data_IF_209480449744
#
_entry.id   IF_209480449744
#
_cell.length_a   1.000
_cell.length_b   1.000
_cell.length_c   1.000
_cell.angle_alpha   90.00
_cell.angle_beta   90.00
_cell.angle_gamma   90.00
#
_symmetry.space_group_name_H-M   'P 1'
#
loop_
_entity.id
_entity.type
_entity.pdbx_description
1 polymer ?
#
# COMPACT_ATOMS: atom_id res chain seq x y z
N UNK A 1 -2.39 -8.51 -8.30
CA UNK A 1 -1.14 -7.53 -9.04
C UNK A 1 -1.20 -6.50 -8.20
N UNK A 2 0.13 -5.77 -8.23
CA UNK A 2 0.72 -4.60 -7.19
C UNK A 2 0.84 -3.41 -7.56
N UNK A 3 0.68 -2.46 -6.54
CA UNK A 3 0.98 -1.01 -6.80
C UNK A 3 2.73 -1.06 -6.21
N UNK A 4 3.93 -0.59 -6.66
CA UNK A 4 5.12 0.04 -6.71
C UNK A 4 4.72 1.32 -6.43
N UNK A 5 5.12 2.12 -5.59
CA UNK A 5 5.23 3.50 -5.06
C UNK A 5 6.22 3.29 -5.09
N UNK A 6 6.92 4.66 -5.22
CA UNK A 6 7.98 5.77 -4.96
C UNK A 6 7.48 7.06 -4.04
N UNK A 7 7.42 6.78 -2.51
CA UNK A 7 6.86 7.80 -2.04
C UNK A 7 7.19 8.84 -1.96
N UNK A 8 6.36 10.22 -1.68
CA UNK A 8 6.89 11.51 -2.08
C UNK A 8 8.30 11.87 -1.21
N UNK A 9 8.67 12.99 -1.72
CA UNK A 9 9.99 13.47 -1.25
C UNK A 9 10.04 13.77 0.54
N UNK A 10 9.08 14.40 1.09
CA UNK A 10 8.57 14.43 2.69
C UNK A 10 8.05 13.30 3.25
N UNK A 11 8.03 12.09 2.44
CA UNK A 11 8.34 10.58 3.31
C UNK A 11 9.44 10.16 3.24
N UNK A 12 10.26 10.64 2.74
CA UNK A 12 11.63 10.33 2.64
C UNK A 12 11.60 9.84 0.89
N UNK A 13 10.87 10.02 -0.14
CA UNK A 13 10.79 9.27 -1.55
C UNK A 13 12.83 9.65 -2.23
N UNK A 14 13.26 10.51 -1.72
CA UNK A 14 14.64 10.88 -2.13
C UNK A 14 15.88 9.86 -1.98
N UNK A 15 15.44 9.24 -1.43
CA UNK A 15 16.32 8.61 -0.53
C UNK A 15 16.51 7.22 -2.44
N UNK A 16 18.06 6.76 -1.84
CA UNK A 16 18.18 5.88 -3.33
C UNK A 16 18.53 4.04 -2.92
N UNK A 17 17.94 4.28 -1.72
CA UNK A 17 17.65 2.80 -1.62
C UNK A 17 16.38 2.59 -1.42
N UNK A 18 15.75 1.06 -0.61
CA UNK A 18 14.59 0.45 -0.52
C UNK A 18 13.92 1.33 0.23
N UNK A 19 13.78 2.15 1.41
CA UNK A 19 13.03 3.20 2.28
C UNK A 19 12.47 4.19 0.96
N UNK A 20 12.74 4.30 -0.06
CA UNK A 20 11.59 5.62 -0.58
C UNK A 20 10.79 4.37 -1.44
N UNK A 21 10.38 2.98 -1.55
CA UNK A 21 9.21 2.50 -1.80
C UNK A 21 8.59 1.78 -1.01
N UNK A 22 7.16 1.84 -1.29
CA UNK A 22 6.23 1.13 -0.70
C UNK A 22 5.47 0.05 -1.67
N UNK A 23 5.12 -1.26 -1.58
CA UNK A 23 4.68 -2.02 -2.41
C UNK A 23 2.85 -2.49 -1.70
N UNK A 24 2.07 -2.57 -2.26
CA UNK A 24 0.81 -3.16 -1.82
C UNK A 24 -0.40 -3.98 -2.47
N UNK A 25 -1.14 -4.63 -2.13
CA UNK A 25 -2.14 -4.91 -3.21
C UNK A 25 -2.95 -4.01 -4.05
N UNK A 26 -2.83 -4.04 -5.22
CA UNK A 26 -3.62 -3.03 -5.75
C UNK A 26 -5.38 -3.38 -5.59
N UNK A 27 -5.79 -4.45 -4.79
CA UNK A 27 -6.82 -4.70 -5.08
C UNK A 27 -8.01 -3.92 -3.89
N UNK A 28 -8.73 -3.35 -4.40
CA UNK A 28 -9.27 -2.00 -2.69
C UNK A 28 -10.12 -3.07 -1.65
N UNK A 29 -10.00 -3.21 -0.71
CA UNK A 29 -10.66 -3.34 0.97
C UNK A 29 -12.02 -3.71 0.65
N UNK A 30 -12.67 -2.81 -0.63
CA UNK A 30 -14.62 -2.49 -0.36
C UNK A 30 -14.48 -3.31 -1.06
N UNK A 31 -14.65 -3.47 -2.52
CA UNK A 31 -15.44 -4.61 -3.43
C UNK A 31 -14.48 -4.97 -4.65
N UNK A 32 -13.07 -4.67 -4.18
CA UNK A 32 -11.96 -5.85 -5.10
C UNK A 32 -11.52 -5.00 -6.29
N UNK A 33 -12.28 -3.74 -6.97
CA UNK A 33 -11.92 -3.09 -7.67
C UNK A 33 -10.25 -2.57 -7.71
N UNK A 34 -8.98 -2.36 -8.63
CA UNK A 34 -8.26 -2.10 -8.71
C UNK A 34 -8.23 -0.82 -8.42
N UNK A 35 -7.08 -0.30 -7.64
CA UNK A 35 -6.90 1.00 -7.61
C UNK A 35 -5.72 1.52 -7.74
N UNK A 36 -5.31 2.77 -7.94
CA UNK A 36 -3.47 3.20 -8.59
C UNK A 36 -3.45 4.14 -7.38
N UNK A 37 -2.33 4.81 -7.58
CA UNK A 37 -1.46 5.67 -6.90
C UNK A 37 -1.60 6.96 -7.39
N UNK A 38 -1.78 7.88 -7.07
CA UNK A 38 -1.58 9.16 -7.96
C UNK A 38 -0.34 10.45 -7.44
N UNK A 39 0.56 10.48 -8.11
CA UNK A 39 1.60 11.13 -7.38
C UNK A 39 2.15 12.76 -7.24
N UNK A 40 0.39 13.12 -8.33
CA UNK A 40 0.32 14.59 -8.68
C UNK A 40 0.56 15.47 -7.01
N UNK A 41 0.61 16.60 -6.81
CA UNK A 41 1.28 17.77 -5.94
C UNK A 41 -0.05 18.04 -5.45
N UNK A 42 -0.52 17.82 -4.06
CA UNK A 42 -1.71 17.81 -3.43
C UNK A 42 -2.89 16.70 -3.52
N UNK A 43 -2.55 15.55 -4.42
CA UNK A 43 -3.16 14.20 -4.46
C UNK A 43 -2.33 12.94 -3.90
N UNK A 44 -1.04 13.03 -3.82
CA UNK A 44 -0.39 11.92 -3.21
C UNK A 44 -0.66 10.93 -2.62
N UNK A 45 -1.59 9.76 -2.95
CA UNK A 45 -2.53 9.10 -2.08
C UNK A 45 -2.75 7.86 -3.41
N UNK A 46 -2.98 6.48 -2.74
CA UNK A 46 -3.88 5.43 -3.63
C UNK A 46 -5.50 5.95 -3.75
N UNK A 47 -5.92 5.72 -4.89
CA UNK A 47 -7.46 5.80 -4.75
C UNK A 47 -8.39 4.94 -5.77
N UNK A 48 -9.11 4.44 -5.11
CA UNK A 48 -10.41 3.37 -5.86
C UNK A 48 -11.16 4.14 -6.60
N UNK A 49 -11.23 4.25 -8.23
CA UNK A 49 -12.34 4.29 -8.92
C UNK A 49 -13.83 4.24 -8.50
N UNK A 50 -14.20 3.17 -7.82
CA UNK A 50 -15.36 2.69 -7.91
C UNK A 50 -16.18 3.19 -6.86
N UNK A 51 -15.42 3.63 -5.73
CA UNK A 51 -16.43 4.16 -4.24
C UNK A 51 -16.09 5.07 -4.08
N UNK A 52 -14.32 5.43 -4.35
CA UNK A 52 -13.75 7.13 -4.01
C UNK A 52 -13.37 6.16 -2.15
N UNK A 53 -13.11 5.32 -2.19
CA UNK A 53 -11.86 4.94 -0.92
C UNK A 53 -10.44 5.26 -1.38
N UNK A 54 -9.95 5.87 -0.51
CA UNK A 54 -8.30 6.55 -0.49
C UNK A 54 -7.45 5.89 0.35
N UNK A 55 -6.05 5.72 0.11
CA UNK A 55 -5.26 5.15 0.81
C UNK A 55 -4.15 5.80 1.08
N UNK A 56 -3.60 6.02 2.35
CA UNK A 56 -1.96 6.49 3.29
C UNK A 56 -1.08 5.72 2.42
N UNK A 57 0.08 6.43 1.42
CA UNK A 57 0.86 5.70 0.67
C UNK A 57 1.72 5.06 1.45
N UNK A 58 2.20 5.73 2.82
CA UNK A 58 2.68 5.02 3.64
C UNK A 58 2.70 3.41 4.82
N UNK A 59 1.36 3.97 4.81
CA UNK A 59 0.94 3.04 5.61
C UNK A 59 -0.66 1.81 5.27
N UNK A 60 -0.57 2.19 3.45
CA UNK A 60 -1.69 1.51 3.38
C UNK A 60 -3.29 1.37 4.21
N UNK A 61 -3.04 1.93 4.87
CA UNK A 61 -4.42 2.70 6.00
C UNK A 61 -5.65 3.48 4.63
N UNK A 62 -6.93 3.20 4.65
CA UNK A 62 -7.72 3.62 4.02
C UNK A 62 -8.24 4.86 5.02
N UNK A 63 -8.26 6.00 4.57
CA UNK A 63 -8.15 7.23 4.80
C UNK A 63 -9.65 7.94 4.29
N UNK A 64 -10.34 7.48 3.33
CA UNK A 64 -11.40 7.65 3.10
C UNK A 64 -12.50 7.03 2.48
N UNK A 65 -13.33 7.00 1.78
CA UNK A 65 -14.68 6.40 1.15
C UNK A 65 -15.03 5.34 2.15
N UNK A 66 -15.90 3.84 1.85
CA UNK A 66 -16.26 2.95 2.34
C UNK A 66 -15.22 2.10 2.94
N UNK A 67 -14.01 2.04 2.72
CA UNK A 67 -12.80 1.13 2.64
C UNK A 67 -12.39 1.41 3.90
N UNK A 68 -12.59 3.21 4.59
CA UNK A 68 -12.26 3.45 5.82
C UNK A 68 -12.95 3.47 7.28
N UNK A 69 -14.24 2.94 6.43
CA UNK A 69 -15.33 2.56 7.27
C UNK A 69 -15.05 1.11 7.89
N UNK A 70 -14.65 0.29 7.21
CA UNK A 70 -14.08 -1.04 7.95
C UNK A 70 -13.26 -1.46 9.39
N UNK A 71 -13.54 -2.17 9.96
CA UNK A 71 -12.98 -2.22 11.21
C UNK A 71 -11.51 -3.55 10.81
N UNK A 72 -10.95 -2.91 11.29
CA UNK A 72 -9.13 -3.75 11.23
C UNK A 72 -9.39 -4.88 11.33
N UNK A 73 -8.65 -5.71 10.55
CA UNK A 73 -7.71 -5.58 9.81
C UNK A 73 -8.25 -5.21 8.38
N UNK A 74 -9.71 -5.17 7.99
CA UNK A 74 -10.15 -4.89 7.07
C UNK A 74 -9.87 -3.61 6.20
N UNK A 75 -9.73 -2.43 6.93
CA UNK A 75 -9.43 -1.23 6.42
C UNK A 75 -7.64 -0.62 5.84
N UNK A 76 -6.70 -1.79 5.95
CA UNK A 76 -5.42 -1.55 5.49
C UNK A 76 -4.88 -2.68 4.33
N UNK A 77 -4.48 -2.26 3.60
CA UNK A 77 -3.71 -2.74 2.68
C UNK A 77 -2.87 -4.04 3.17
N UNK A 78 -2.43 -5.34 1.95
CA UNK A 78 -1.52 -6.27 2.45
C UNK A 78 -0.03 -5.59 1.56
N UNK A 79 0.96 -5.68 2.23
CA UNK A 79 2.17 -5.08 2.19
C UNK A 79 2.83 -6.02 2.10
N UNK A 80 3.52 -6.42 0.60
CA UNK A 80 4.90 -7.26 1.10
C UNK A 80 5.95 -6.61 1.72
N UNK A 81 7.11 -6.78 1.74
CA UNK A 81 8.34 -6.35 2.14
C UNK A 81 9.01 -6.42 1.09
N UNK A 82 9.88 -5.43 0.21
CA UNK A 82 10.96 -5.54 -0.53
C UNK A 82 12.53 -5.18 -0.01
N UNK A 83 13.46 -5.72 -0.61
CA UNK A 83 14.84 -5.72 -0.15
C UNK A 83 15.55 -5.26 -1.92
N UNK A 84 16.65 -4.54 -1.97
CA UNK A 84 17.16 -4.94 -2.84
C UNK A 84 18.94 -5.25 -2.78
N UNK A 85 18.99 -5.98 -4.14
CA UNK A 85 20.39 -6.33 -4.02
C UNK A 85 21.62 -5.28 -4.43
N UNK A 86 22.55 -5.49 -4.82
CA UNK A 86 23.78 -4.44 -4.82
C UNK A 86 24.30 -4.05 -6.18
N UNK A 87 22.93 -4.57 -7.18
CA UNK A 87 23.10 -3.66 -8.23
C UNK A 87 21.77 -3.09 -8.57
N UNK A 88 21.36 -3.05 -7.65
CA UNK A 88 19.65 -1.77 -7.38
C UNK A 88 18.72 -2.57 -7.64
N UNK A 89 18.00 -3.98 -8.05
CA UNK A 89 16.94 -4.84 -8.22
C UNK A 89 16.44 -4.46 -7.51
N UNK A 90 15.67 -4.39 -7.18
CA UNK A 90 14.22 -4.43 -6.50
C UNK A 90 13.18 -6.14 -6.10
N UNK A 91 13.28 -6.29 -5.22
CA UNK A 91 12.55 -7.73 -4.76
C UNK A 91 11.47 -8.01 -3.90
N UNK A 92 10.47 -8.73 -4.03
CA UNK A 92 9.52 -8.95 -3.14
C UNK A 92 10.34 -10.05 -2.27
N UNK A 93 10.31 -10.12 -0.91
CA UNK A 93 10.67 -11.23 -0.33
C UNK A 93 9.99 -12.08 0.21
N UNK A 94 9.54 -13.26 0.54
CA UNK A 94 8.86 -14.50 0.84
C UNK A 94 7.69 -13.65 1.80
N UNK A 95 6.74 -13.46 1.01
CA UNK A 95 5.55 -12.94 1.67
C UNK A 95 4.74 -14.25 2.93
N UNK A 96 4.28 -13.88 3.83
CA UNK A 96 3.51 -14.30 5.03
C UNK A 96 2.12 -13.62 4.87
N UNK A 97 1.05 -14.28 3.99
CA UNK A 97 -0.17 -13.90 3.72
C UNK A 97 -1.12 -14.20 5.01
N UNK A 98 -0.84 -13.65 5.70
CA UNK A 98 -2.12 -13.93 7.21
C UNK A 98 -1.30 -11.88 7.71
N UNK A 99 -2.64 -12.20 8.67
CA UNK A 99 -3.07 -10.88 9.04
C UNK A 99 -2.21 -9.76 9.81
N UNK A 100 -1.46 -10.93 10.60
CA UNK A 100 -0.27 -10.29 11.89
C UNK A 100 1.34 -9.67 10.74
N UNK A 101 1.26 -10.21 9.52
CA UNK A 101 2.25 -9.69 8.65
C UNK A 101 1.85 -8.93 7.76
N UNK A 102 2.20 -9.85 6.48
CA UNK A 102 1.85 -9.30 4.93
C UNK A 102 0.49 -8.81 4.85
N UNK A 103 -0.65 -9.30 5.01
CA UNK A 103 -1.98 -9.17 4.58
C UNK A 103 -2.56 -10.49 4.15
N UNK A 104 -3.69 -10.45 4.24
CA UNK A 104 -4.64 -11.35 2.89
C UNK A 104 -4.90 -10.51 1.81
N UNK A 105 -4.72 -10.98 0.70
CA UNK A 105 -5.23 -9.97 -0.42
C UNK A 105 -6.66 -9.87 -0.77
N UNK A 106 -7.20 -8.55 -0.54
CA UNK A 106 -8.74 -8.65 -0.73
C UNK A 106 -9.38 -8.22 0.75
N UNK A 107 -8.64 -8.48 1.87
CA UNK A 107 -9.34 -8.50 3.10
C UNK A 107 -8.33 -7.77 3.83
N UNK A 108 -7.06 -7.74 4.03
CA UNK A 108 -5.94 -6.73 4.73
C UNK A 108 -5.03 -6.77 5.80
N UNK A 109 -4.52 -6.31 6.82
CA UNK A 109 -3.46 -7.01 7.79
C UNK A 109 -3.80 -5.47 9.45
N UNK A 110 -3.09 -6.03 9.98
CA UNK A 110 -3.51 -4.61 11.06
C UNK A 110 -2.04 -4.26 10.79
N UNK A 111 -1.85 -2.94 10.97
CA UNK A 111 -0.71 -1.97 11.40
C UNK A 111 -0.03 -2.34 12.89
N UNK A 112 0.79 -3.09 12.33
CA UNK A 112 2.54 -2.40 13.58
C UNK A 112 2.56 -1.23 13.69
N UNK A 113 2.12 -0.84 15.18
CA UNK A 113 2.19 0.82 15.79
C UNK A 113 3.90 0.28 15.99
#
# INVERSE_FOLDING_TARGET
>A
MWQLIRLPQELGGEANDVSAFRVYSNICLHLWCLWKYYPDEGRKRGECPCHASTYDPMTGLATGGPASLQAPPSNVLPKPDLEADSQGYLYITPPKFDTASNGIVGYGRFVKI
#
